data_IF_711244519023
#
_entry.id   IF_711244519023
#
_cell.length_a   1.000
_cell.length_b   1.000
_cell.length_c   1.000
_cell.angle_alpha   90.00
_cell.angle_beta   90.00
_cell.angle_gamma   90.00
#
_symmetry.space_group_name_H-M   'P 1'
#
loop_
_entity.id
_entity.type
_entity.pdbx_description
1 polymer ?
#
# COMPACT_ATOMS: atom_id res chain seq x y z
N UNK A 1 22.33 -19.13 -26.92
CA UNK A 1 21.47 -17.82 -27.90
C UNK A 1 20.93 -17.57 -27.16
N UNK A 2 20.84 -15.81 -27.45
CA UNK A 2 19.85 -15.11 -26.30
C UNK A 2 19.38 -13.75 -27.60
N UNK A 3 17.92 -13.95 -27.09
CA UNK A 3 17.58 -12.60 -27.41
C UNK A 3 16.81 -11.73 -26.33
N UNK A 4 17.36 -10.84 -26.52
CA UNK A 4 17.12 -9.49 -25.50
C UNK A 4 15.81 -8.33 -26.66
N UNK A 5 14.82 -8.59 -25.55
CA UNK A 5 13.39 -8.25 -26.10
C UNK A 5 12.96 -6.79 -25.56
N UNK A 6 13.27 -5.63 -26.33
CA UNK A 6 12.69 -4.42 -24.95
C UNK A 6 10.97 -4.00 -25.39
N UNK A 7 10.34 -3.95 -24.22
CA UNK A 7 8.93 -3.86 -24.24
C UNK A 7 8.27 -2.39 -23.66
N UNK A 8 8.26 -1.58 -24.62
CA UNK A 8 7.33 -0.52 -24.35
C UNK A 8 5.98 -0.53 -23.75
N UNK A 9 5.34 -0.54 -23.30
CA UNK A 9 3.65 -0.48 -23.06
C UNK A 9 3.22 0.81 -23.46
N UNK A 10 2.08 0.53 -23.58
CA UNK A 10 1.02 1.66 -24.38
C UNK A 10 -0.59 1.13 -23.84
N UNK A 11 -1.67 1.75 -24.38
CA UNK A 11 -2.35 1.63 -23.91
C UNK A 11 -3.82 1.03 -24.66
N UNK A 12 -3.19 0.93 -26.14
CA UNK A 12 -3.74 0.28 -27.32
C UNK A 12 -2.68 -0.91 -27.99
N UNK A 13 -1.17 -0.46 -27.88
CA UNK A 13 -0.42 -1.99 -28.08
C UNK A 13 0.69 -1.78 -27.22
N UNK A 14 1.58 -2.93 -27.51
CA UNK A 14 3.04 -2.41 -27.16
C UNK A 14 3.69 -2.73 -27.92
N UNK A 15 5.16 -1.44 -28.08
CA UNK A 15 6.33 -1.53 -28.80
C UNK A 15 6.79 -2.37 -28.18
N UNK A 16 7.21 -3.24 -29.61
CA UNK A 16 8.75 -4.61 -28.90
C UNK A 16 9.61 -4.60 -30.38
N UNK A 17 11.14 -4.61 -29.29
CA UNK A 17 12.27 -4.31 -30.30
C UNK A 17 12.74 -5.59 -29.69
N UNK A 18 13.78 -6.34 -30.82
CA UNK A 18 14.47 -7.78 -30.46
C UNK A 18 15.54 -7.61 -31.08
N UNK A 19 16.67 -7.89 -30.25
CA UNK A 19 18.30 -7.99 -30.81
C UNK A 19 18.71 -9.13 -30.45
N UNK A 20 19.56 -9.84 -31.26
CA UNK A 20 20.46 -10.86 -30.69
C UNK A 20 21.98 -10.56 -30.06
N UNK A 21 21.98 -11.53 -29.37
CA UNK A 21 23.84 -11.48 -28.59
C UNK A 21 24.71 -10.39 -29.23
N UNK A 22 24.70 -10.58 -30.49
CA UNK A 22 25.59 -9.44 -31.42
C UNK A 22 25.00 -7.79 -31.08
N UNK A 23 23.70 -7.84 -31.39
CA UNK A 23 23.26 -6.52 -30.98
C UNK A 23 22.72 -6.18 -32.27
N UNK A 24 22.52 -7.12 -32.82
CA UNK A 24 21.57 -7.16 -34.23
C UNK A 24 20.42 -7.55 -34.09
N UNK A 25 19.50 -6.28 -34.91
CA UNK A 25 17.88 -6.18 -34.73
C UNK A 25 17.32 -7.95 -35.46
N UNK A 26 16.96 -8.17 -34.59
CA UNK A 26 16.17 -9.58 -34.87
C UNK A 26 14.65 -9.27 -35.41
N UNK A 27 13.69 -8.47 -34.83
CA UNK A 27 12.11 -7.89 -34.81
C UNK A 27 12.33 -6.77 -34.15
N UNK A 28 11.39 -5.64 -34.64
CA UNK A 28 10.61 -4.55 -34.91
C UNK A 28 9.45 -4.83 -34.96
N UNK A 29 8.26 -4.38 -34.09
CA UNK A 29 6.93 -4.96 -34.24
C UNK A 29 6.18 -3.60 -33.12
N UNK A 30 4.58 -3.61 -33.37
CA UNK A 30 3.66 -3.50 -32.65
C UNK A 30 2.93 -4.31 -32.59
N UNK A 31 2.54 -4.70 -30.75
CA UNK A 31 1.53 -5.51 -30.42
C UNK A 31 0.36 -5.08 -30.17
N UNK A 32 -0.76 -5.40 -30.84
CA UNK A 32 -2.37 -4.75 -30.30
C UNK A 32 -2.47 -5.84 -29.08
N UNK A 33 -3.47 -4.89 -28.31
CA UNK A 33 -4.05 -5.63 -27.05
C UNK A 33 -5.10 -6.77 -27.89
N UNK A 34 -5.23 -7.49 -28.57
CA UNK A 34 -6.07 -8.10 -29.63
C UNK A 34 -5.83 -9.72 -29.29
N UNK A 35 -6.89 -10.40 -29.60
CA UNK A 35 -6.07 -12.24 -28.45
C UNK A 35 -5.69 -12.38 -30.04
N UNK A 36 -5.62 -11.83 -31.47
CA UNK A 36 -4.52 -12.45 -32.51
C UNK A 36 -3.65 -12.01 -32.32
N UNK A 37 -3.33 -10.60 -32.25
CA UNK A 37 -2.17 -10.42 -31.63
C UNK A 37 -0.73 -10.62 -30.78
N UNK A 38 -1.78 -10.84 -29.57
CA UNK A 38 -0.91 -11.68 -28.37
C UNK A 38 -0.89 -13.33 -28.91
N UNK A 39 -1.89 -13.77 -30.06
CA UNK A 39 -1.53 -15.42 -30.33
C UNK A 39 -0.25 -15.19 -31.17
N UNK A 40 -0.10 -14.34 -32.26
CA UNK A 40 1.16 -14.35 -32.86
C UNK A 40 2.19 -13.98 -32.80
N UNK A 41 2.20 -13.63 -31.61
CA UNK A 41 3.40 -13.13 -30.80
C UNK A 41 3.60 -14.11 -29.88
N UNK A 42 2.96 -14.88 -29.06
CA UNK A 42 2.83 -15.83 -28.23
C UNK A 42 3.47 -17.66 -29.50
N UNK A 43 2.84 -17.14 -30.54
CA UNK A 43 3.89 -18.28 -31.24
C UNK A 43 5.46 -17.84 -31.84
N UNK A 44 5.98 -17.17 -32.13
CA UNK A 44 6.97 -16.64 -32.31
C UNK A 44 7.85 -16.72 -31.30
N UNK A 45 7.42 -16.21 -30.04
CA UNK A 45 8.42 -16.98 -28.65
C UNK A 45 8.39 -18.29 -28.91
N UNK A 46 7.63 -19.07 -28.99
CA UNK A 46 7.88 -20.44 -28.71
C UNK A 46 8.57 -21.22 -29.72
N UNK A 47 8.32 -20.62 -31.32
CA UNK A 47 9.23 -21.14 -32.04
C UNK A 47 11.25 -20.67 -32.11
N UNK A 48 10.95 -19.07 -31.65
CA UNK A 48 12.62 -18.95 -31.24
C UNK A 48 12.92 -20.02 -30.06
N UNK A 49 12.06 -20.38 -28.70
CA UNK A 49 12.56 -21.15 -27.88
C UNK A 49 12.97 -22.52 -28.12
N UNK A 50 11.90 -23.03 -29.21
CA UNK A 50 12.34 -24.43 -29.97
C UNK A 50 13.31 -24.11 -30.81
N UNK A 51 14.08 -23.25 -31.56
CA UNK A 51 15.35 -23.09 -31.84
C UNK A 51 16.45 -22.83 -30.94
N UNK A 52 16.24 -23.40 -29.45
CA UNK A 52 17.10 -23.46 -28.13
C UNK A 52 17.78 -22.01 -27.56
N UNK A 53 16.63 -20.86 -28.13
CA UNK A 53 17.38 -19.40 -28.11
C UNK A 53 16.43 -19.16 -26.23
N UNK A 54 17.16 -19.00 -25.82
CA UNK A 54 16.96 -18.11 -24.50
C UNK A 54 16.29 -16.87 -24.64
N UNK A 55 14.83 -16.21 -23.97
CA UNK A 55 14.16 -15.20 -24.27
C UNK A 55 13.95 -13.97 -23.26
N UNK A 56 15.12 -13.06 -23.27
CA UNK A 56 15.28 -12.47 -21.75
C UNK A 56 14.23 -11.15 -22.38
N UNK A 57 13.50 -9.99 -21.28
CA UNK A 57 12.95 -9.05 -21.70
C UNK A 57 13.12 -8.15 -20.75
N UNK A 58 13.07 -7.07 -21.35
CA UNK A 58 13.79 -5.40 -20.33
C UNK A 58 12.05 -4.67 -20.17
N UNK A 59 11.56 -4.37 -19.49
CA UNK A 59 10.11 -3.72 -19.56
C UNK A 59 10.15 -2.29 -18.63
N UNK A 60 9.69 -1.31 -18.37
CA UNK A 60 9.77 -0.39 -17.27
C UNK A 60 8.88 -0.54 -16.12
N UNK A 61 7.41 -1.10 -16.91
CA UNK A 61 6.31 -1.43 -15.45
C UNK A 61 6.69 -2.99 -15.14
N UNK A 62 7.46 -3.36 -13.77
CA UNK A 62 6.98 -4.43 -13.08
C UNK A 62 5.77 -5.48 -13.22
N UNK A 63 5.12 -5.07 -13.67
CA UNK A 63 3.24 -5.76 -13.55
C UNK A 63 2.63 -5.62 -14.27
N UNK A 64 1.54 -6.23 -14.90
CA UNK A 64 0.25 -6.26 -15.87
C UNK A 64 0.64 -7.10 -16.72
N UNK A 65 -0.89 -7.20 -18.14
CA UNK A 65 -1.20 -8.23 -18.71
C UNK A 65 0.36 -8.99 -19.39
N UNK A 66 1.13 -7.61 -19.72
CA UNK A 66 2.07 -7.66 -20.86
C UNK A 66 3.25 -8.69 -19.93
N UNK A 67 3.96 -8.41 -18.53
CA UNK A 67 4.13 -8.91 -18.04
C UNK A 67 4.04 -10.43 -17.57
N UNK A 68 2.57 -10.52 -16.94
CA UNK A 68 1.97 -12.14 -17.08
C UNK A 68 2.26 -12.48 -18.05
N UNK A 69 1.51 -12.59 -19.38
CA UNK A 69 2.35 -12.60 -20.56
C UNK A 69 3.28 -13.47 -21.05
N UNK A 70 4.18 -12.62 -20.84
CA UNK A 70 5.92 -12.93 -20.65
C UNK A 70 5.92 -14.01 -19.95
N UNK A 71 6.00 -13.98 -18.82
CA UNK A 71 5.84 -14.99 -17.55
C UNK A 71 5.22 -16.44 -18.05
N UNK A 72 4.01 -15.85 -18.42
CA UNK A 72 3.54 -17.66 -18.94
C UNK A 72 4.06 -18.25 -20.47
N UNK A 73 4.95 -17.69 -21.02
CA UNK A 73 5.42 -17.98 -22.49
C UNK A 73 7.01 -18.19 -21.80
N UNK A 74 7.73 -18.48 -20.16
CA UNK A 74 8.98 -18.40 -20.32
C UNK A 74 9.82 -17.33 -21.01
N UNK A 75 9.53 -16.43 -20.53
CA UNK A 75 10.39 -15.16 -20.82
C UNK A 75 10.92 -14.70 -19.62
N UNK A 76 12.24 -14.63 -19.69
CA UNK A 76 13.25 -14.12 -18.13
C UNK A 76 12.42 -12.24 -18.36
N UNK A 77 11.50 -12.14 -17.42
CA UNK A 77 11.47 -10.57 -17.43
C UNK A 77 12.77 -9.86 -16.67
N UNK A 78 12.66 -8.67 -16.85
CA UNK A 78 14.18 -7.77 -16.32
C UNK A 78 13.13 -6.22 -16.10
N UNK A 79 12.80 -6.15 -14.77
CA UNK A 79 12.78 -4.61 -14.64
C UNK A 79 13.32 -3.72 -14.79
N UNK A 80 12.94 -2.78 -15.34
CA UNK A 80 14.07 -1.29 -15.72
C UNK A 80 13.52 -0.07 -14.93
N UNK A 81 15.02 0.02 -13.70
CA UNK A 81 14.43 1.31 -13.32
C UNK A 81 13.85 2.65 -14.43
N UNK A 82 12.83 3.77 -14.29
CA UNK A 82 13.10 4.83 -14.89
C UNK A 82 14.16 5.56 -15.12
N UNK A 83 14.61 6.07 -14.05
CA UNK A 83 15.80 6.91 -14.33
C UNK A 83 16.93 6.08 -14.93
N UNK A 84 17.26 4.74 -14.76
CA UNK A 84 17.86 3.95 -15.17
C UNK A 84 17.70 4.23 -16.91
N UNK A 85 16.43 3.67 -17.82
CA UNK A 85 15.95 4.14 -19.07
C UNK A 85 16.20 5.57 -19.53
N UNK A 86 15.73 6.53 -18.49
CA UNK A 86 16.55 7.81 -19.10
C UNK A 86 18.08 8.28 -19.22
N UNK A 87 18.78 7.20 -18.44
CA UNK A 87 20.30 8.17 -18.64
C UNK A 87 21.25 6.93 -19.96
N UNK A 88 20.11 5.42 -19.96
CA UNK A 88 20.34 4.69 -21.38
C UNK A 88 20.03 5.54 -22.54
N UNK A 89 18.60 6.23 -22.42
CA UNK A 89 18.62 7.18 -23.65
C UNK A 89 19.61 8.39 -24.22
N UNK A 90 20.13 9.05 -23.10
CA UNK A 90 21.40 9.79 -23.29
C UNK A 90 22.26 9.45 -24.13
N UNK A 91 22.79 8.20 -24.04
CA UNK A 91 23.74 6.85 -24.37
C UNK A 91 23.45 6.77 -25.96
N UNK A 92 22.22 6.82 -26.38
CA UNK A 92 22.09 6.67 -27.44
C UNK A 92 21.87 7.83 -28.82
N UNK A 93 20.67 8.55 -28.07
CA UNK A 93 20.63 9.74 -28.87
C UNK A 93 20.83 10.87 -27.86
N UNK A 94 21.14 12.00 -27.99
CA UNK A 94 20.88 13.77 -27.10
C UNK A 94 19.99 14.68 -26.99
N UNK A 95 19.15 14.39 -28.67
CA UNK A 95 17.96 15.32 -28.68
C UNK A 95 16.98 15.00 -27.82
N UNK A 96 16.93 14.43 -27.14
CA UNK A 96 15.53 14.51 -26.05
C UNK A 96 14.43 13.81 -26.63
N UNK A 97 14.18 13.45 -28.17
CA UNK A 97 13.10 12.76 -28.52
C UNK A 97 13.00 11.58 -27.87
N UNK A 98 11.38 11.18 -27.74
CA UNK A 98 11.01 10.14 -27.52
C UNK A 98 9.69 9.69 -28.45
N UNK A 99 9.94 8.49 -28.68
CA UNK A 99 8.73 7.78 -29.12
C UNK A 99 9.11 6.07 -28.81
N UNK A 100 7.91 5.33 -28.99
CA UNK A 100 7.64 4.27 -27.95
C UNK A 100 8.86 2.86 -28.99
N UNK A 101 8.64 2.72 -30.23
CA UNK A 101 9.23 2.01 -30.79
C UNK A 101 11.29 2.08 -30.39
N UNK A 102 11.48 3.84 -29.60
CA UNK A 102 13.28 3.87 -29.61
C UNK A 102 13.49 3.30 -28.22
N UNK A 103 12.02 3.97 -27.62
CA UNK A 103 12.53 3.14 -26.18
C UNK A 103 11.98 1.75 -25.80
N UNK A 104 11.99 1.21 -26.81
CA UNK A 104 11.75 -0.17 -26.62
C UNK A 104 12.78 -0.71 -27.00
N UNK A 105 13.66 -0.24 -28.44
CA UNK A 105 15.53 0.16 -29.11
C UNK A 105 15.61 -0.27 -27.90
N UNK A 106 16.01 1.04 -26.79
CA UNK A 106 16.89 1.19 -25.37
C UNK A 106 16.68 0.30 -24.55
N UNK A 107 14.94 0.06 -24.50
CA UNK A 107 15.70 -1.25 -23.39
C UNK A 107 15.83 -2.55 -23.42
N UNK A 108 15.74 -3.09 -24.55
CA UNK A 108 16.89 -4.23 -25.50
C UNK A 108 18.13 -4.13 -25.32
N UNK A 109 18.61 -2.83 -25.50
CA UNK A 109 19.86 -2.97 -25.86
C UNK A 109 20.62 -2.84 -24.22
N UNK A 110 20.11 -1.68 -23.34
CA UNK A 110 20.49 -1.80 -21.97
C UNK A 110 20.56 -3.21 -21.25
N UNK A 111 19.25 -3.96 -21.53
CA UNK A 111 19.52 -5.35 -21.36
C UNK A 111 20.48 -6.20 -21.91
N UNK A 112 20.78 -6.04 -23.27
CA UNK A 112 22.05 -6.65 -23.72
C UNK A 112 23.14 -6.89 -22.69
N UNK A 113 23.52 -4.76 -23.08
CA UNK A 113 24.50 -4.86 -22.20
C UNK A 113 24.89 -5.05 -20.64
N UNK A 114 23.68 -4.84 -19.80
CA UNK A 114 24.32 -4.48 -18.64
C UNK A 114 23.33 -5.16 -17.71
N UNK A 115 22.81 -6.67 -18.68
CA UNK A 115 22.08 -7.83 -17.43
C UNK A 115 22.60 -8.10 -16.39
N UNK A 116 24.10 -8.45 -16.64
CA UNK A 116 24.96 -8.81 -15.10
C UNK A 116 24.79 -8.12 -13.92
N UNK A 117 24.15 -6.69 -14.16
CA UNK A 117 23.85 -5.77 -13.33
C UNK A 117 22.38 -5.74 -12.72
N UNK A 118 21.30 -6.38 -13.56
CA UNK A 118 20.16 -6.40 -13.70
C UNK A 118 19.36 -7.76 -12.99
N UNK A 119 18.06 -7.55 -12.56
CA UNK A 119 18.09 -8.64 -11.45
C UNK A 119 16.59 -8.68 -12.41
N UNK A 120 16.50 -10.14 -12.64
CA UNK A 120 14.96 -10.83 -13.32
C UNK A 120 14.33 -10.56 -12.16
N UNK A 121 12.73 -10.61 -12.76
CA UNK A 121 11.83 -10.55 -11.92
C UNK A 121 11.80 -12.15 -11.10
N UNK A 122 11.44 -11.60 -10.27
CA UNK A 122 10.97 -13.27 -9.81
C UNK A 122 9.16 -12.74 -9.13
N UNK A 123 8.33 -13.67 -9.50
CA UNK A 123 6.67 -13.54 -9.77
C UNK A 123 6.76 -14.14 -8.28
N UNK A 124 5.54 -14.00 -7.36
CA UNK A 124 5.23 -14.35 -6.17
C UNK A 124 4.25 -15.46 -7.00
N UNK A 125 3.30 -16.23 -6.45
CA UNK A 125 2.33 -16.87 -6.16
C UNK A 125 0.69 -15.90 -6.60
N UNK A 126 0.04 -17.11 -7.24
CA UNK A 126 -1.04 -16.07 -7.63
C UNK A 126 -1.88 -15.79 -5.98
N UNK A 127 -1.66 -16.79 -5.15
CA UNK A 127 -2.57 -16.37 -3.94
C UNK A 127 -1.91 -15.13 -3.54
N UNK A 128 -0.37 -14.79 -3.30
CA UNK A 128 0.26 -13.58 -2.55
C UNK A 128 -0.19 -12.52 -2.99
N UNK A 129 0.16 -12.69 -4.98
CA UNK A 129 -0.88 -11.25 -6.04
C UNK A 129 -2.23 -10.86 -5.79
N UNK A 130 -3.16 -11.85 -5.15
CA UNK A 130 -4.33 -11.80 -4.93
C UNK A 130 -4.75 -11.34 -3.28
N UNK A 131 -4.28 -11.94 -2.08
CA UNK A 131 -3.61 -11.00 -1.27
C UNK A 131 -3.63 -9.49 -1.17
N UNK A 132 -2.13 -9.39 -1.82
CA UNK A 132 -1.74 -8.21 -2.72
C UNK A 132 -3.16 -7.15 -3.20
N UNK A 133 -3.67 -7.62 -3.92
CA UNK A 133 -4.66 -6.70 -4.77
C UNK A 133 -5.55 -6.40 -3.74
N UNK A 134 -5.97 -7.65 -2.74
CA UNK A 134 -7.62 -7.28 -1.72
C UNK A 134 -6.94 -6.11 -0.64
N UNK A 135 -5.31 -5.90 -0.33
CA UNK A 135 -5.32 -5.34 0.84
C UNK A 135 -4.88 -3.58 -0.28
N UNK A 136 -4.56 -3.68 -1.03
CA UNK A 136 -4.40 -2.16 -1.76
C UNK A 136 -5.85 -2.07 -2.21
N UNK A 137 -7.14 -2.89 -2.70
CA UNK A 137 -8.20 -1.96 -2.55
C UNK A 137 -8.57 -2.00 -1.51
N UNK A 138 -8.65 -2.30 -0.63
CA UNK A 138 -8.68 -2.31 1.12
C UNK A 138 -8.35 -0.79 1.53
N UNK A 139 -6.96 -0.64 1.25
CA UNK A 139 -6.52 0.51 1.62
C UNK A 139 -7.29 1.62 0.83
N UNK A 140 -7.50 1.53 -0.96
CA UNK A 140 -8.05 2.80 -1.60
C UNK A 140 -9.28 2.89 -0.86
N UNK A 141 -10.29 2.04 0.02
CA UNK A 141 -11.58 2.48 0.14
C UNK A 141 -11.52 2.76 1.82
N UNK A 142 -10.60 2.42 2.55
CA UNK A 142 -10.18 2.88 3.55
C UNK A 142 -9.47 4.83 2.95
N UNK A 143 -8.90 5.22 2.33
CA UNK A 143 -9.12 6.56 2.30
C UNK A 143 -9.93 7.60 1.28
N UNK A 144 -10.81 6.82 0.85
CA UNK A 144 -12.43 6.94 0.21
C UNK A 144 -12.56 7.22 1.77
N UNK A 145 -12.62 6.23 2.88
CA UNK A 145 -13.58 6.50 3.66
C UNK A 145 -13.03 7.77 4.47
N UNK A 146 -11.96 8.07 4.62
CA UNK A 146 -11.36 9.42 5.32
C UNK A 146 -11.18 10.47 4.52
N UNK A 147 -11.79 10.42 3.64
CA UNK A 147 -11.69 11.64 2.82
C UNK A 147 -13.16 12.05 2.97
N UNK A 148 -14.07 11.02 2.92
CA UNK A 148 -15.87 11.18 2.85
C UNK A 148 -15.97 12.01 4.54
N UNK A 149 -15.21 11.46 5.76
CA UNK A 149 -15.78 11.96 7.02
C UNK A 149 -14.76 13.12 7.25
N UNK A 150 -13.71 13.38 6.67
CA UNK A 150 -13.16 14.69 6.67
C UNK A 150 -14.26 15.99 5.79
N UNK A 151 -14.32 15.56 4.99
CA UNK A 151 -15.44 16.44 4.33
C UNK A 151 -16.59 16.95 5.01
N UNK A 152 -17.10 15.74 5.62
CA UNK A 152 -18.42 15.75 6.54
C UNK A 152 -18.02 16.43 7.69
N UNK A 153 -17.55 16.06 8.53
CA UNK A 153 -16.86 17.07 9.68
C UNK A 153 -16.48 18.67 9.02
N UNK A 154 -15.90 18.75 8.17
CA UNK A 154 -16.12 20.19 7.83
C UNK A 154 -16.78 20.80 7.19
N UNK A 155 -18.20 19.84 6.54
CA UNK A 155 -19.17 20.47 6.55
C UNK A 155 -20.08 20.91 7.72
N UNK A 156 -20.31 20.24 8.65
CA UNK A 156 -20.91 20.25 9.92
C UNK A 156 -20.53 21.40 10.75
N UNK A 157 -19.16 21.33 10.78
CA UNK A 157 -18.37 22.49 11.75
C UNK A 157 -19.40 24.13 10.98
N UNK A 158 -19.26 24.31 9.69
CA UNK A 158 -20.04 25.12 8.97
C UNK A 158 -21.25 25.59 9.29
N UNK A 159 -22.07 25.03 9.64
CA UNK A 159 -23.10 24.81 9.46
C UNK A 159 -23.76 24.30 10.68
N UNK A 160 -23.72 23.13 11.53
CA UNK A 160 -24.40 22.18 12.70
C UNK A 160 -22.90 21.80 13.27
N UNK A 161 -22.22 22.42 13.97
CA UNK A 161 -21.29 21.95 15.12
C UNK A 161 -21.99 21.24 16.10
N UNK A 162 -22.86 21.34 16.87
CA UNK A 162 -23.69 21.18 17.28
C UNK A 162 -23.84 19.37 17.38
N UNK A 163 -23.94 18.98 15.77
CA UNK A 163 -24.25 17.82 15.52
C UNK A 163 -22.83 16.77 15.71
N UNK A 164 -21.74 17.37 15.51
CA UNK A 164 -19.99 16.62 15.97
C UNK A 164 -20.25 16.26 17.76
N UNK A 165 -20.65 17.41 18.12
CA UNK A 165 -20.77 16.66 19.82
C UNK A 165 -21.44 15.89 20.39
N UNK A 166 -22.78 15.50 19.21
CA UNK A 166 -23.52 14.47 19.08
C UNK A 166 -23.22 13.24 19.26
N UNK A 167 -22.15 13.88 17.37
CA UNK A 167 -22.31 12.56 16.96
C UNK A 167 -20.47 12.40 16.53
N UNK A 168 -19.96 11.52 18.18
CA UNK A 168 -18.74 12.14 18.24
C UNK A 168 -17.86 10.67 17.12
N UNK A 169 -18.67 9.65 16.86
CA UNK A 169 -18.23 8.68 15.92
C UNK A 169 -19.14 9.08 14.24
N UNK A 170 -19.11 9.50 13.47
CA UNK A 170 -19.69 9.84 12.24
C UNK A 170 -19.83 8.34 11.34
N UNK A 171 -18.86 7.44 11.92
CA UNK A 171 -19.08 5.93 11.45
C UNK A 171 -20.32 5.22 11.81
N UNK A 172 -20.44 5.55 13.23
CA UNK A 172 -22.07 4.86 13.78
C UNK A 172 -22.90 4.89 13.09
N UNK A 173 -23.76 4.06 12.74
CA UNK A 173 -24.84 3.82 11.81
C UNK A 173 -26.00 5.06 12.59
N UNK A 174 -26.51 4.70 13.86
CA UNK A 174 -27.25 5.81 14.60
C UNK A 174 -26.59 7.48 13.90
N UNK A 175 -25.61 7.38 14.02
CA UNK A 175 -25.09 9.01 13.80
C UNK A 175 -25.52 9.34 12.37
N UNK A 176 -25.43 8.49 11.68
CA UNK A 176 -25.91 8.53 10.18
C UNK A 176 -27.39 8.78 9.92
N UNK A 177 -27.76 7.96 10.97
CA UNK A 177 -28.86 7.71 10.42
C UNK A 177 -29.68 9.25 11.22
N UNK A 178 -29.10 9.76 12.25
CA UNK A 178 -29.69 10.79 13.07
C UNK A 178 -29.38 11.64 11.66
N UNK A 179 -28.37 12.17 11.52
CA UNK A 179 -27.75 13.67 10.07
C UNK A 179 -29.00 13.20 8.91
N UNK A 180 -28.92 11.95 8.43
CA UNK A 180 -30.03 11.37 7.59
C UNK A 180 -31.83 12.34 7.76
N UNK A 181 -32.00 12.08 8.95
CA UNK A 181 -33.11 11.95 9.35
C UNK A 181 -33.39 13.81 9.46
N UNK A 182 -32.47 14.61 10.71
CA UNK A 182 -32.31 15.77 10.85
C UNK A 182 -31.25 16.71 10.63
N UNK A 183 -31.39 16.58 8.96
CA UNK A 183 -29.95 17.38 8.66
C UNK A 183 -29.55 18.83 8.93
N UNK A 184 -30.16 19.42 9.43
CA UNK A 184 -30.37 20.90 9.90
C UNK A 184 -30.49 20.83 11.62
N UNK A 185 -30.11 21.98 12.05
CA UNK A 185 -30.28 22.25 13.71
C UNK A 185 -31.59 22.97 13.68
N UNK A 186 -32.78 23.64 12.98
CA UNK A 186 -33.83 23.77 13.29
C UNK A 186 -34.81 22.38 12.75
N UNK A 187 -34.47 21.49 12.05
CA UNK A 187 -34.93 20.01 12.02
C UNK A 187 -35.23 19.18 13.31
N UNK A 188 -33.45 19.37 13.96
CA UNK A 188 -33.18 18.71 15.39
C UNK A 188 -33.97 19.04 16.14
N UNK A 189 -34.19 20.68 16.30
CA UNK A 189 -35.08 21.24 16.96
C UNK A 189 -36.69 21.28 17.26
N UNK A 190 -37.25 20.28 15.78
CA UNK A 190 -38.51 19.87 16.56
C UNK A 190 -38.85 18.70 17.06
N UNK A 191 -37.26 17.87 17.76
CA UNK A 191 -37.73 16.61 17.99
C UNK A 191 -38.15 17.02 19.44
N UNK A 192 -39.26 15.96 20.09
CA UNK A 192 -39.39 16.07 21.36
C UNK A 192 -38.71 14.93 22.14
N UNK A 193 -39.24 14.86 23.73
CA UNK A 193 -37.97 14.01 24.03
C UNK A 193 -38.45 12.79 24.07
N UNK A 194 -39.87 12.39 23.78
CA UNK A 194 -40.49 11.16 23.70
C UNK A 194 -39.59 10.26 21.98
N UNK A 195 -40.05 11.33 21.13
CA UNK A 195 -39.40 11.07 19.30
C UNK A 195 -37.92 10.49 19.59
N UNK A 196 -36.81 11.19 20.19
CA UNK A 196 -36.13 10.94 20.69
C UNK A 196 -35.27 9.80 21.48
N UNK A 197 -36.18 9.50 22.40
CA UNK A 197 -36.20 8.20 23.43
C UNK A 197 -36.56 7.27 22.41
N UNK A 198 -37.48 7.25 21.60
CA UNK A 198 -37.87 6.38 20.44
C UNK A 198 -37.05 6.30 19.13
N UNK A 199 -36.18 7.11 18.69
CA UNK A 199 -35.09 7.23 18.10
C UNK A 199 -34.34 6.69 18.50
N UNK A 200 -33.42 6.39 19.71
CA UNK A 200 -32.64 6.25 20.44
C UNK A 200 -32.63 4.31 20.63
N UNK A 201 -33.91 4.21 20.75
CA UNK A 201 -34.40 2.52 21.36
C UNK A 201 -34.17 2.00 19.85
N UNK A 202 -34.64 2.35 19.15
CA UNK A 202 -34.35 1.63 17.40
C UNK A 202 -33.11 1.70 17.31
N UNK A 203 -31.98 2.47 17.58
CA UNK A 203 -30.55 2.42 17.59
C UNK A 203 -29.91 1.59 18.47
N UNK A 204 -31.19 1.08 19.57
CA UNK A 204 -29.54 0.29 20.94
C UNK A 204 -29.36 1.67 21.45
N UNK A 205 -29.12 2.76 21.81
CA UNK A 205 -28.25 3.49 22.61
C UNK A 205 -28.77 3.16 24.17
N UNK A 206 -28.16 2.96 24.66
CA UNK A 206 -28.30 2.74 26.21
C UNK A 206 -28.96 4.08 26.77
N UNK A 207 -29.42 3.82 28.26
CA UNK A 207 -30.22 5.05 28.95
C UNK A 207 -29.04 6.07 29.40
N UNK A 208 -28.06 5.95 29.46
CA UNK A 208 -27.54 7.14 30.25
C UNK A 208 -26.72 7.95 28.61
N UNK A 209 -26.52 7.41 27.82
CA UNK A 209 -25.68 7.72 27.18
C UNK A 209 -27.09 8.81 26.19
N UNK A 210 -28.71 8.34 26.08
CA UNK A 210 -29.30 8.91 25.56
C UNK A 210 -29.89 9.70 26.17
N UNK A 211 -29.79 9.92 27.24
CA UNK A 211 -30.20 11.38 28.40
C UNK A 211 -29.04 12.28 28.29
N UNK A 212 -27.87 12.06 27.80
CA UNK A 212 -26.56 12.50 27.79
C UNK A 212 -26.75 13.61 26.38
N UNK A 213 -27.06 12.57 25.29
CA UNK A 213 -27.15 13.21 24.00
C UNK A 213 -27.99 13.94 23.83
N UNK A 214 -28.98 13.94 24.70
CA UNK A 214 -30.46 14.92 24.28
C UNK A 214 -30.48 16.40 25.29
N UNK A 215 -29.83 16.19 26.06
CA UNK A 215 -29.31 17.27 27.16
C UNK A 215 -28.34 18.37 25.84
N UNK A 216 -27.28 17.63 25.46
CA UNK A 216 -26.31 17.83 23.95
C UNK A 216 -27.42 18.66 22.75
N UNK A 217 -28.46 17.72 22.99
CA UNK A 217 -29.12 18.55 21.49
C UNK A 217 -30.20 19.59 21.75
N UNK A 218 -30.61 19.91 23.00
CA UNK A 218 -31.10 20.50 23.71
C UNK A 218 -30.30 22.44 23.45
N UNK A 219 -28.78 21.74 23.54
CA UNK A 219 -27.99 23.41 23.84
C UNK A 219 -28.20 24.35 22.57
N UNK A 220 -28.12 25.51 22.81
CA UNK A 220 -28.56 26.50 22.00
C UNK A 220 -26.90 26.82 20.39
N UNK A 221 -28.03 27.26 19.31
CA UNK A 221 -26.74 26.66 19.06
C UNK A 221 -26.70 28.66 17.88
N UNK A 222 -25.78 28.81 17.25
CA UNK A 222 -26.00 30.30 16.64
C UNK A 222 -26.21 30.35 15.58
N UNK A 223 -27.54 31.31 15.45
CA UNK A 223 -28.43 30.81 14.03
C UNK A 223 -27.44 31.59 12.42
N UNK A 224 -27.80 30.94 11.76
CA UNK A 224 -26.93 30.74 10.25
C UNK A 224 -28.14 31.32 9.26
N UNK A 225 -27.39 32.53 8.12
CA UNK A 225 -28.41 32.30 7.32
C UNK A 225 -29.00 31.46 6.24
N UNK A 226 -30.18 31.26 6.21
CA UNK A 226 -30.98 30.19 5.99
C UNK A 226 -30.32 29.58 4.16
N UNK A 227 -30.46 30.22 3.60
CA UNK A 227 -29.95 29.69 2.16
C UNK A 227 -28.08 28.98 2.75
N UNK A 228 -27.34 29.45 3.48
CA UNK A 228 -26.04 28.53 4.24
C UNK A 228 -26.45 26.97 4.26
N UNK A 229 -27.52 27.55 5.56
CA UNK A 229 -28.12 25.81 6.19
C UNK A 229 -28.62 25.36 5.20
N UNK A 230 -29.71 26.24 4.11
CA UNK A 230 -30.02 24.64 2.81
C UNK A 230 -28.59 24.16 2.35
N UNK A 231 -27.93 24.65 1.63
CA UNK A 231 -26.67 24.79 1.12
C UNK A 231 -25.82 23.47 1.69
N UNK A 232 -25.39 23.17 2.61
CA UNK A 232 -24.96 23.02 3.57
C UNK A 232 -25.25 21.38 3.86
N UNK A 233 -26.34 21.44 4.36
CA UNK A 233 -27.22 20.41 4.45
C UNK A 233 -27.99 19.90 3.08
N UNK A 234 -27.79 20.28 1.69
CA UNK A 234 -27.57 19.13 0.45
C UNK A 234 -26.64 18.37 0.41
N UNK A 235 -25.41 18.81 0.71
CA UNK A 235 -24.28 18.69 0.94
C UNK A 235 -24.18 17.12 1.73
N UNK A 236 -24.49 17.80 3.00
CA UNK A 236 -24.38 16.75 4.33
C UNK A 236 -25.36 15.38 3.54
N UNK A 237 -25.88 15.87 2.78
CA UNK A 237 -27.28 14.30 2.47
C UNK A 237 -26.18 13.60 1.37
N UNK A 238 -25.28 14.57 0.31
CA UNK A 238 -24.70 13.79 -0.50
C UNK A 238 -23.69 13.40 0.28
N UNK A 239 -22.87 13.75 1.20
CA UNK A 239 -21.79 13.06 1.85
C UNK A 239 -21.77 11.66 2.54
N UNK A 240 -23.21 11.46 2.99
CA UNK A 240 -23.72 10.58 3.87
C UNK A 240 -24.56 9.36 2.73
N UNK A 241 -24.87 9.55 2.07
CA UNK A 241 -24.82 8.55 0.87
C UNK A 241 -24.15 7.68 0.38
N UNK A 242 -22.54 8.53 0.10
CA UNK A 242 -21.46 8.27 -0.11
C UNK A 242 -20.89 7.75 0.63
N UNK A 243 -21.00 7.90 1.88
CA UNK A 243 -20.47 6.96 3.12
C UNK A 243 -20.72 5.66 3.57
N UNK A 244 -21.65 5.12 3.32
CA UNK A 244 -22.16 4.29 4.06
C UNK A 244 -22.09 2.91 3.13
N UNK A 245 -22.18 3.02 1.60
CA UNK A 245 -21.51 2.40 0.93
C UNK A 245 -20.06 1.75 0.98
N UNK A 246 -19.03 3.24 1.24
CA UNK A 246 -17.90 2.96 1.40
C UNK A 246 -17.74 2.39 2.57
N UNK A 247 -18.41 2.48 3.75
CA UNK A 247 -18.18 1.51 5.18
C UNK A 247 -18.60 -0.16 4.76
N UNK A 248 -19.76 -0.26 4.29
CA UNK A 248 -19.81 -1.51 3.72
C UNK A 248 -19.26 -2.14 3.13
N UNK A 249 -18.18 -1.41 1.70
CA UNK A 249 -16.92 -1.87 1.01
C UNK A 249 -15.81 -2.00 2.09
N UNK A 250 -15.67 -0.82 2.84
CA UNK A 250 -14.35 -1.14 4.26
C UNK A 250 -14.33 -2.82 5.04
N UNK A 251 -15.78 -2.95 5.34
CA UNK A 251 -16.64 -4.14 6.01
C UNK A 251 -15.84 -5.38 5.33
N UNK A 252 -16.46 -5.64 4.14
CA UNK A 252 -16.44 -6.86 3.05
C UNK A 252 -14.98 -6.95 2.47
N UNK A 253 -14.13 -5.95 2.37
CA UNK A 253 -12.91 -5.83 1.74
C UNK A 253 -11.95 -6.44 3.67
N UNK A 254 -12.31 -5.86 4.70
CA UNK A 254 -11.66 -6.40 5.70
C UNK A 254 -11.78 -8.07 6.22
N UNK A 255 -13.23 -8.25 6.09
CA UNK A 255 -13.48 -10.10 6.06
C UNK A 255 -12.50 -10.86 4.51
N UNK A 256 -12.84 -10.46 3.92
CA UNK A 256 -12.28 -11.02 2.59
C UNK A 256 -10.91 -11.44 2.94
N UNK A 257 -9.79 -9.99 3.45
CA UNK A 257 -8.52 -10.41 3.82
C UNK A 257 -7.94 -11.33 4.59
N UNK A 258 -9.29 -11.08 5.64
CA UNK A 258 -9.08 -12.16 7.02
C UNK A 258 -9.55 -13.22 6.96
N UNK A 259 -10.53 -13.62 5.99
CA UNK A 259 -10.23 -15.07 5.34
C UNK A 259 -9.63 -15.72 4.56
N UNK A 260 -9.05 -14.58 3.55
CA UNK A 260 -8.22 -15.66 2.35
C UNK A 260 -6.82 -15.57 3.03
N UNK A 261 -6.46 -14.85 3.86
CA UNK A 261 -5.23 -14.81 5.20
C UNK A 261 -5.07 -16.16 5.86
N UNK A 262 -5.81 -15.98 6.37
CA UNK A 262 -5.84 -17.39 7.39
C UNK A 262 -5.96 -18.49 6.86
N UNK A 263 -6.19 -18.39 5.39
CA UNK A 263 -6.11 -19.99 4.30
C UNK A 263 -4.36 -20.19 3.87
N UNK A 264 -3.76 -19.00 3.87
CA UNK A 264 -2.36 -18.98 3.58
C UNK A 264 -1.23 -20.25 5.06
N UNK A 265 -0.80 -20.45 4.56
CA UNK A 265 0.46 -21.50 4.75
C UNK A 265 1.30 -20.50 6.28
N UNK A 266 1.49 -19.46 5.63
CA UNK A 266 2.24 -18.48 6.95
C UNK A 266 1.34 -17.55 7.91
N UNK A 267 0.56 -17.91 7.76
CA UNK A 267 -0.56 -16.89 8.06
C UNK A 267 -0.20 -16.77 10.28
N UNK A 268 -0.22 -18.69 10.45
CA UNK A 268 0.19 -18.64 11.69
C UNK A 268 1.23 -18.18 12.30
N UNK A 269 1.97 -18.00 11.64
CA UNK A 269 3.55 -17.77 11.78
C UNK A 269 3.17 -15.90 11.85
N UNK A 270 2.65 -15.32 10.94
CA UNK A 270 2.33 -14.41 11.08
C UNK A 270 1.55 -13.48 11.74
N UNK A 271 0.50 -14.00 12.53
CA UNK A 271 -0.47 -13.74 13.62
C UNK A 271 0.11 -13.95 14.93
N UNK A 272 1.64 -14.62 15.45
CA UNK A 272 2.57 -14.70 16.26
C UNK A 272 2.80 -13.46 17.11
N UNK A 273 2.92 -12.20 15.84
CA UNK A 273 2.83 -10.47 15.78
C UNK A 273 2.18 -9.90 17.18
N UNK A 274 2.58 -9.52 17.86
CA UNK A 274 1.59 -8.49 19.20
C UNK A 274 0.49 -7.93 18.49
N UNK A 275 0.02 -7.71 17.51
CA UNK A 275 -1.21 -6.90 16.31
C UNK A 275 -1.26 -8.33 15.62
N UNK A 276 -1.16 -9.53 15.37
CA UNK A 276 -1.01 -10.04 14.60
C UNK A 276 -2.69 -11.21 14.90
N UNK A 277 -3.02 -10.57 15.62
CA UNK A 277 -4.47 -12.04 15.80
C UNK A 277 -5.89 -11.37 15.00
N UNK A 278 -5.83 -10.11 14.73
CA UNK A 278 -6.73 -9.18 14.15
C UNK A 278 -6.32 -8.29 13.37
N UNK A 279 -7.15 -7.75 12.08
CA UNK A 279 -6.76 -6.69 11.42
C UNK A 279 -6.21 -6.53 10.18
N UNK A 280 -5.65 -5.80 9.31
CA UNK A 280 -5.31 -6.12 8.02
C UNK A 280 -3.91 -5.60 7.65
N UNK A 281 -3.07 -5.18 9.10
CA UNK A 281 -1.80 -4.30 8.81
C UNK A 281 -0.93 -6.17 8.81
N UNK A 282 -0.71 -6.73 8.93
CA UNK A 282 -0.20 -7.66 9.18
C UNK A 282 -0.31 -8.67 7.77
N UNK A 283 -1.42 -8.75 7.42
CA UNK A 283 -2.12 -9.22 5.81
C UNK A 283 -1.54 -8.48 4.81
N UNK A 284 -1.38 -7.13 5.12
CA UNK A 284 -0.95 -6.01 4.14
C UNK A 284 0.83 -6.17 4.15
N UNK A 285 1.54 -6.33 5.34
CA UNK A 285 2.94 -6.55 5.45
C UNK A 285 3.01 -8.01 4.62
N UNK A 286 3.05 -8.57 4.58
CA UNK A 286 2.80 -10.41 3.58
C UNK A 286 2.83 -10.10 2.52
N UNK A 287 1.56 -9.31 2.14
CA UNK A 287 0.81 -9.51 0.99
C UNK A 287 2.04 -8.69 -0.14
N UNK A 288 2.52 -7.02 0.82
CA UNK A 288 3.70 -6.87 0.25
C UNK A 288 5.22 -7.21 0.20
N UNK A 289 5.27 -7.96 0.87
CA UNK A 289 6.99 -8.80 0.36
C UNK A 289 6.33 -9.95 0.06
N UNK A 290 5.28 -10.38 -0.21
CA UNK A 290 5.60 -11.66 -1.34
C UNK A 290 5.71 -12.86 -0.21
N UNK A 291 5.88 -14.04 -1.15
CA UNK A 291 6.13 -15.49 -0.98
C UNK A 291 7.32 -15.92 -1.35
N UNK A 292 7.87 -15.45 -2.20
CA UNK A 292 9.10 -15.88 -2.77
C UNK A 292 10.61 -15.20 -2.13
N UNK A 293 10.70 -16.04 -1.28
CA UNK A 293 12.44 -15.35 -0.80
C UNK A 293 12.79 -15.21 -1.79
N UNK A 294 13.14 -15.77 -2.91
CA UNK A 294 14.43 -15.48 -3.82
C UNK A 294 14.73 -14.10 -4.65
N UNK A 295 13.18 -13.22 -4.47
CA UNK A 295 13.43 -11.58 -4.87
C UNK A 295 14.34 -11.18 -3.88
N UNK A 296 14.79 -11.83 -2.39
CA UNK A 296 15.36 -10.92 -1.81
C UNK A 296 17.15 -11.35 -1.63
N UNK A 297 18.18 -10.93 -1.89
CA UNK A 297 19.60 -11.31 -1.93
C UNK A 297 19.79 -10.68 -0.30
N UNK A 298 19.30 -10.44 0.31
CA UNK A 298 19.65 -9.64 1.81
C UNK A 298 18.46 -8.47 2.53
N UNK A 299 18.83 -8.56 3.61
CA UNK A 299 17.57 -8.05 4.09
C UNK A 299 18.01 -6.52 3.67
N UNK A 300 19.18 -5.95 3.46
CA UNK A 300 19.66 -4.51 2.97
C UNK A 300 18.50 -4.17 2.04
N UNK A 301 18.25 -5.05 0.88
CA UNK A 301 17.56 -4.99 -0.26
C UNK A 301 16.00 -4.78 0.61
N UNK A 302 15.43 -5.88 1.55
CA UNK A 302 13.74 -5.68 2.25
C UNK A 302 13.79 -4.30 2.80
N UNK A 303 14.94 -3.68 3.17
CA UNK A 303 14.53 -2.14 3.62
C UNK A 303 15.19 -0.70 3.06
N UNK A 304 15.47 -1.41 1.79
CA UNK A 304 15.50 -0.30 0.85
C UNK A 304 14.07 -0.29 0.22
N UNK A 305 13.68 -1.33 -0.23
CA UNK A 305 12.26 -1.90 -1.19
C UNK A 305 11.05 -0.97 -0.07
N UNK A 306 11.05 -1.32 1.35
CA UNK A 306 10.07 -1.07 2.35
C UNK A 306 10.60 0.89 2.70
N UNK A 307 11.37 1.51 1.73
CA UNK A 307 11.78 3.03 2.18
C UNK A 307 12.30 2.89 3.39
N UNK A 308 13.21 2.22 4.75
CA UNK A 308 13.42 2.28 5.57
C UNK A 308 14.73 2.44 5.85
N UNK A 309 15.45 2.74 4.90
CA UNK A 309 16.73 3.07 4.49
C UNK A 309 17.05 4.50 4.14
N UNK A 310 17.48 5.19 4.52
CA UNK A 310 17.42 6.68 4.11
C UNK A 310 18.66 6.59 2.79
N UNK A 311 18.46 7.81 1.89
CA UNK A 311 19.10 7.99 0.72
C UNK A 311 20.32 8.82 1.66
N UNK A 312 21.45 8.47 1.17
CA UNK A 312 23.16 9.03 1.61
C UNK A 312 23.60 9.63 0.47
N UNK A 313 23.64 10.88 0.47
CA UNK A 313 24.69 11.50 -0.24
C UNK A 313 25.74 11.74 -0.13
N UNK A 314 27.06 11.41 -0.57
CA UNK A 314 28.18 12.15 0.01
C UNK A 314 28.98 12.85 -0.88
N UNK A 315 29.26 13.98 -1.01
CA UNK A 315 29.97 14.25 -1.78
C UNK A 315 31.37 15.18 -0.91
N UNK A 316 32.60 14.85 -1.35
CA UNK A 316 33.83 15.35 -0.50
C UNK A 316 33.65 15.44 1.54
N UNK A 317 33.65 16.17 1.61
CA UNK A 317 33.15 16.46 3.45
C UNK A 317 31.87 16.56 3.50
N UNK A 318 30.82 16.63 2.59
CA UNK A 318 29.73 17.38 2.69
C UNK A 318 29.01 15.58 2.89
N UNK A 319 27.90 15.05 4.00
CA UNK A 319 27.18 14.12 4.10
C UNK A 319 25.71 14.47 3.77
N UNK A 320 25.08 14.31 3.51
CA UNK A 320 23.27 14.51 3.03
C UNK A 320 22.70 13.57 3.23
N UNK A 321 21.91 13.11 4.76
CA UNK A 321 20.71 12.06 4.35
C UNK A 321 19.51 12.41 4.50
N UNK A 322 18.49 12.16 3.24
CA UNK A 322 17.72 12.26 2.37
C UNK A 322 17.09 11.08 2.95
N UNK A 323 15.55 11.81 3.20
CA UNK A 323 14.44 10.36 3.45
C UNK A 323 14.17 10.01 1.59
N UNK A 324 13.89 8.67 1.99
CA UNK A 324 13.79 7.67 0.60
C UNK A 324 12.33 7.62 0.12
N UNK A 325 12.34 8.47 -0.74
CA UNK A 325 11.27 8.26 -1.29
C UNK A 325 10.66 7.32 -2.20
N UNK A 326 11.28 6.79 -3.48
CA UNK A 326 11.44 5.73 -3.76
C UNK A 326 11.56 4.45 -3.20
N UNK A 327 10.34 4.01 -2.94
CA UNK A 327 9.98 2.58 -2.47
C UNK A 327 8.62 2.44 -2.50
N UNK A 328 8.67 0.45 -1.72
CA UNK A 328 6.82 0.39 -1.65
C UNK A 328 6.07 1.48 -0.36
N UNK A 329 5.44 2.47 -0.86
CA UNK A 329 4.44 3.18 -0.09
C UNK A 329 3.97 2.62 0.90
N UNK A 330 2.62 1.12 0.14
CA UNK A 330 2.07 0.36 0.88
C UNK A 330 2.83 -0.46 2.64
N UNK A 331 3.58 -0.96 1.89
CA UNK A 331 4.31 -1.73 2.77
C UNK A 331 4.99 -0.59 3.92
N UNK A 332 5.83 0.69 3.46
CA UNK A 332 6.17 1.26 4.36
C UNK A 332 5.58 2.15 5.38
N UNK A 333 4.03 2.14 5.04
CA UNK A 333 2.68 2.61 6.18
C UNK A 333 2.27 1.96 6.98
N UNK A 334 2.57 0.11 6.43
CA UNK A 334 1.62 -0.89 6.81
C UNK A 334 2.71 -0.80 7.98
N UNK A 335 4.04 -1.03 7.87
CA UNK A 335 5.03 -1.34 8.88
C UNK A 335 5.13 -0.16 10.03
N UNK A 336 4.55 1.13 9.37
CA UNK A 336 4.49 2.44 9.98
C UNK A 336 3.40 1.92 11.12
N UNK A 337 2.09 1.40 10.68
CA UNK A 337 1.39 1.25 11.35
C UNK A 337 1.41 0.20 12.14
N UNK A 338 2.25 -1.24 11.93
CA UNK A 338 2.45 -1.99 12.82
C UNK A 338 3.52 -1.28 14.33
N UNK A 339 4.50 -0.34 13.66
CA UNK A 339 5.03 0.18 14.63
C UNK A 339 4.32 0.89 15.72
N UNK A 340 3.25 1.77 15.06
CA UNK A 340 2.38 2.59 16.06
C UNK A 340 1.81 1.22 17.11
N UNK A 341 1.16 0.78 16.56
CA UNK A 341 0.13 -0.61 17.28
C UNK A 341 1.06 -0.98 18.59
N UNK A 342 2.43 -1.62 17.77
CA UNK A 342 3.11 -2.01 18.89
C UNK A 342 3.55 -1.69 20.34
N UNK A 343 3.21 -0.63 20.25
CA UNK A 343 3.25 0.45 21.36
C UNK A 343 2.88 0.00 22.51
N UNK A 344 1.56 -0.44 22.32
CA UNK A 344 0.49 -0.79 23.55
C UNK A 344 0.79 -2.78 24.03
N UNK A 345 1.61 -3.01 22.78
CA UNK A 345 1.48 -4.71 22.90
C UNK A 345 2.36 -5.60 23.04
N UNK A 346 3.65 -4.51 23.30
CA UNK A 346 5.40 -4.95 23.48
C UNK A 346 5.93 -3.77 24.04
N UNK A 347 6.55 -4.71 25.31
CA UNK A 347 7.46 -4.01 26.14
C UNK A 347 8.55 -3.27 25.77
N UNK A 348 9.54 -3.96 24.94
CA UNK A 348 10.78 -3.49 24.21
C UNK A 348 10.34 -2.93 23.26
N UNK A 349 9.46 -2.95 22.21
CA UNK A 349 8.75 -1.78 21.02
C UNK A 349 8.64 -0.37 21.99
N UNK A 350 7.83 -0.50 23.07
CA UNK A 350 7.30 0.82 23.82
C UNK A 350 9.34 1.37 23.87
N UNK A 351 9.89 0.36 25.02
CA UNK A 351 11.00 1.24 25.20
C UNK A 351 12.09 1.91 24.22
N UNK A 352 12.27 0.75 23.10
CA UNK A 352 12.90 1.33 21.83
C UNK A 352 11.87 2.50 21.47
N UNK A 353 11.12 3.01 21.19
CA UNK A 353 10.60 3.84 21.02
C UNK A 353 10.87 4.93 21.33
N UNK A 354 10.42 5.11 23.35
CA UNK A 354 10.88 5.94 23.89
C UNK A 354 12.35 6.41 24.39
N UNK A 355 13.11 5.44 23.70
CA UNK A 355 15.06 5.64 24.00
C UNK A 355 14.81 6.65 22.26
N UNK A 356 14.19 6.26 21.42
CA UNK A 356 14.48 7.23 20.17
C UNK A 356 13.63 8.78 20.37
N UNK A 357 12.63 9.12 21.05
CA UNK A 357 12.08 10.01 21.64
C UNK A 357 13.13 11.02 23.06
N UNK A 358 13.88 10.24 23.88
CA UNK A 358 14.56 11.18 24.57
C UNK A 358 15.38 11.30 24.08
N UNK A 359 16.02 10.83 22.51
CA UNK A 359 17.35 11.73 21.29
C UNK A 359 16.84 12.82 21.29
N UNK A 360 15.60 13.14 21.09
CA UNK A 360 15.07 14.46 20.10
C UNK A 360 14.76 14.01 19.45
N UNK A 361 14.63 12.62 18.75
CA UNK A 361 14.01 12.49 16.93
C UNK A 361 12.43 12.36 17.15
N UNK A 362 11.97 12.90 16.31
CA UNK A 362 10.11 13.02 16.11
C UNK A 362 9.74 11.81 16.36
N UNK A 363 8.31 11.94 16.89
CA UNK A 363 7.36 10.65 16.51
C UNK A 363 7.97 10.07 15.42
N UNK A 364 7.46 10.34 13.80
CA UNK A 364 7.39 9.66 13.00
C UNK A 364 8.72 9.16 12.54
N UNK A 365 10.13 9.50 12.94
CA UNK A 365 11.85 9.25 12.82
C UNK A 365 11.49 8.02 14.16
N UNK A 366 11.25 8.04 15.05
CA UNK A 366 11.34 6.74 16.03
C UNK A 366 9.79 5.90 15.50
N UNK A 367 9.15 5.70 15.03
CA UNK A 367 8.23 5.00 14.61
C UNK A 367 8.57 4.16 12.81
N UNK A 368 9.76 4.85 12.48
CA UNK A 368 10.16 4.18 11.16
C UNK A 368 10.81 3.55 11.53
N UNK A 369 12.80 3.87 12.79
CA UNK A 369 12.88 3.23 13.56
C UNK A 369 13.09 1.98 14.18
N UNK A 370 11.65 1.85 14.19
CA UNK A 370 11.19 0.90 14.96
C UNK A 370 10.91 -0.14 13.86
N UNK A 371 9.91 0.48 13.04
CA UNK A 371 9.26 -0.20 11.96
C UNK A 371 10.47 -1.39 10.64
N UNK A 372 11.63 -0.74 10.83
CA UNK A 372 12.57 -1.26 10.70
C UNK A 372 13.26 -2.26 11.52
N UNK A 373 13.11 -2.17 12.42
CA UNK A 373 13.28 -3.39 13.71
C UNK A 373 12.11 -4.55 13.26
N UNK A 374 10.95 -4.16 13.66
CA UNK A 374 10.17 -5.04 13.80
C UNK A 374 10.43 -6.03 11.55
N UNK A 375 10.40 -5.07 10.71
CA UNK A 375 10.69 -5.46 9.26
C UNK A 375 11.66 -6.71 9.61
N UNK A 376 13.00 -6.77 10.24
CA UNK A 376 13.77 -7.79 10.31
C UNK A 376 13.35 -8.91 11.46
N UNK A 377 11.87 -8.48 12.40
CA UNK A 377 11.95 -9.87 13.06
C UNK A 377 11.00 -10.39 11.75
N UNK A 378 9.90 -9.81 11.27
CA UNK A 378 9.83 -10.63 10.49
C UNK A 378 10.62 -10.98 8.79
N UNK A 379 11.27 -10.79 8.75
CA UNK A 379 11.92 -11.18 7.53
C UNK A 379 12.56 -12.68 8.38
N UNK A 380 12.83 -12.61 9.28
CA UNK A 380 13.81 -14.02 10.24
C UNK A 380 12.81 -14.97 10.49
N UNK A 381 11.67 -14.48 11.10
CA UNK A 381 10.52 -15.57 11.25
C UNK A 381 10.15 -15.87 9.84
N UNK A 382 9.74 -15.10 8.74
CA UNK A 382 9.44 -15.51 7.45
C UNK A 382 10.96 -16.37 6.82
N UNK A 383 11.85 -16.25 6.89
CA UNK A 383 12.87 -17.10 6.66
C UNK A 383 13.04 -18.52 6.86
N UNK A 384 12.95 -18.39 8.48
CA UNK A 384 13.12 -19.56 9.77
C UNK A 384 12.22 -20.51 9.52
N UNK A 385 10.77 -20.13 9.05
CA UNK A 385 9.68 -20.42 9.46
C UNK A 385 9.16 -20.47 10.91
N UNK A 386 9.33 -19.81 11.77
CA UNK A 386 9.15 -19.48 13.47
C UNK A 386 8.11 -18.47 13.74
N UNK A 387 7.96 -19.05 14.58
CA UNK A 387 6.79 -17.66 15.07
C UNK A 387 7.57 -17.01 16.04
N UNK A 388 6.51 -15.24 16.46
CA UNK A 388 7.22 -14.45 17.04
C UNK A 388 7.38 -15.24 18.80
N UNK A 389 7.93 -14.47 19.32
CA UNK A 389 8.14 -14.56 20.71
C UNK A 389 9.15 -13.68 21.46
N UNK A 390 7.78 -12.79 22.21
CA UNK A 390 8.14 -11.33 23.01
C UNK A 390 9.42 -12.07 24.18
N UNK A 391 9.47 -12.90 24.42
CA UNK A 391 10.20 -13.47 25.92
C UNK A 391 11.99 -13.99 25.27
N UNK A 392 11.31 -14.73 23.88
CA UNK A 392 12.65 -14.79 23.00
C UNK A 392 13.61 -14.07 22.66
N UNK A 393 12.72 -12.91 22.37
CA UNK A 393 13.14 -11.70 21.93
C UNK A 393 14.10 -10.79 22.59
N UNK A 394 13.42 -10.44 23.90
CA UNK A 394 13.98 -10.14 24.95
C UNK A 394 15.41 -10.75 25.95
N UNK A 395 15.29 -11.69 25.64
CA UNK A 395 16.58 -12.58 25.67
C UNK A 395 17.32 -12.30 24.88
N UNK A 396 17.14 -12.59 23.96
CA UNK A 396 18.31 -12.39 22.69
C UNK A 396 18.71 -10.49 22.67
N UNK A 397 18.17 -10.15 22.93
CA UNK A 397 18.75 -8.52 23.43
C UNK A 397 19.63 -8.42 24.39
N UNK A 398 19.25 -9.25 25.67
CA UNK A 398 19.88 -8.90 26.55
C UNK A 398 21.41 -9.83 26.48
N UNK A 399 21.53 -11.04 26.04
CA UNK A 399 22.31 -11.18 25.62
C UNK A 399 23.58 -10.23 24.64
N UNK A 400 22.99 -10.05 23.65
CA UNK A 400 23.77 -8.97 23.06
C UNK A 400 24.39 -7.96 23.80
N UNK A 401 23.32 -7.42 24.48
CA UNK A 401 24.11 -5.84 25.25
C UNK A 401 24.94 -6.75 26.26
N UNK A 402 25.48 -7.71 26.53
CA UNK A 402 26.15 -8.51 27.58
C UNK A 402 27.58 -8.49 27.06
N UNK A 403 27.31 -9.21 25.61
CA UNK A 403 28.43 -9.05 24.69
C UNK A 403 28.81 -7.74 24.75
N UNK A 404 28.40 -6.98 24.16
CA UNK A 404 29.08 -5.78 23.84
C UNK A 404 29.36 -4.70 24.92
N UNK A 405 29.27 -4.88 26.11
CA UNK A 405 29.34 -4.69 27.47
C UNK A 405 30.90 -5.61 27.67
N UNK A 406 31.48 -6.70 26.98
CA UNK A 406 32.71 -7.40 27.77
C UNK A 406 33.31 -7.38 26.28
N UNK A 407 32.82 -6.78 25.40
CA UNK A 407 34.25 -6.19 24.06
C UNK A 407 34.31 -4.91 24.09
#
# INVERSE_FOLDING_TARGET
MRNYIGVDWADEEDAVWVVNDAGDKVLSRRVAHTVAARSEWARWLRERQAEGVELWAAIERPHGRIVDFLLDHGVVVYPINPKSLDRARDRFRVSGAKSDPFDAQVLALFLRSDHLQLRPLRPNSEAAQELKGLTRDYRRQVHLQTRLLNQLTATLKEYYPRALELCEDLTAGWAQAFLARYPTPAAAATLTEADWGAFARAHRLGPTRTAALWETLQQPQLPLPAHVVRLKARLLQALLRELAPTLSGVAEYRQAIDDFFSAMPMAEIARSLPVGKSGTTVPAIWAELGDNLDRWDSFRHVLGYAGSVPETERSGKHLVVKFRFACNTPLRDALHQLAFLSLSHSVWARAYYDGYRARNHTHHEALRALGAKWLKIIFVMWKRHVSYSETHHLATMARQQLRQRAA
#
